data_IF_179368593469
#
_entry.id   IF_179368593469
#
_cell.length_a   1.000
_cell.length_b   1.000
_cell.length_c   1.000
_cell.angle_alpha   90.00
_cell.angle_beta   90.00
_cell.angle_gamma   90.00
#
_symmetry.space_group_name_H-M   'P 1'
#
loop_
_entity.id
_entity.type
_entity.pdbx_description
1 polymer ?
#
# COMPACT_ATOMS: atom_id res chain seq x y z
N UNK A 1 -7.45 -10.46 -16.01
CA UNK A 1 -6.51 -10.80 -14.85
C UNK A 1 -5.22 -10.27 -15.90
N UNK A 2 -4.44 -10.11 -13.99
CA UNK A 2 -2.83 -9.88 -14.33
C UNK A 2 -1.81 -10.88 -15.32
N UNK A 3 -1.18 -10.53 -16.55
CA UNK A 3 -0.72 -11.44 -16.80
C UNK A 3 0.81 -12.06 -16.63
N UNK A 4 1.41 -10.92 -15.38
CA UNK A 4 2.47 -11.01 -14.79
C UNK A 4 2.38 -9.91 -13.74
N UNK A 5 3.47 -10.19 -12.70
CA UNK A 5 3.73 -9.00 -11.57
C UNK A 5 3.39 -7.56 -12.57
N UNK A 6 4.71 -7.23 -13.54
CA UNK A 6 4.75 -6.23 -14.04
C UNK A 6 3.49 -5.57 -14.45
N UNK A 7 2.66 -6.12 -15.14
CA UNK A 7 1.42 -5.95 -15.63
C UNK A 7 0.52 -5.39 -14.58
N UNK A 8 0.58 -6.13 -13.18
CA UNK A 8 -0.05 -5.99 -12.04
C UNK A 8 0.45 -4.67 -11.73
N UNK A 9 2.01 -4.73 -11.06
CA UNK A 9 2.55 -3.31 -10.99
C UNK A 9 2.48 -1.86 -11.94
N UNK A 10 2.02 -1.94 -12.99
CA UNK A 10 1.79 -1.21 -14.26
C UNK A 10 0.04 -0.06 -12.80
N UNK A 11 -0.41 -1.23 -13.13
CA UNK A 11 -1.62 -0.69 -12.31
C UNK A 11 -1.60 -0.42 -10.86
N UNK A 12 -0.77 -1.02 -9.88
CA UNK A 12 -0.52 -0.22 -8.85
C UNK A 12 -0.21 1.12 -8.70
N UNK A 13 1.28 1.07 -9.66
CA UNK A 13 1.81 2.83 -10.15
C UNK A 13 1.07 3.79 -10.24
N UNK A 14 -0.21 3.18 -11.08
CA UNK A 14 -0.98 4.41 -11.58
C UNK A 14 -1.60 5.29 -10.57
N UNK A 15 -2.08 4.36 -9.47
CA UNK A 15 -3.18 4.94 -8.60
C UNK A 15 -2.13 5.42 -7.33
N UNK A 16 -0.65 5.13 -7.52
CA UNK A 16 -0.02 5.52 -6.28
C UNK A 16 1.32 6.20 -6.62
N UNK A 17 1.58 6.79 -7.44
CA UNK A 17 2.30 8.00 -7.99
C UNK A 17 3.30 8.69 -6.85
N UNK A 18 4.57 8.46 -7.24
CA UNK A 18 5.67 8.99 -6.72
C UNK A 18 6.16 8.02 -4.75
N UNK A 19 5.49 7.23 -4.30
CA UNK A 19 5.21 6.16 -4.01
C UNK A 19 6.26 5.07 -4.03
N UNK A 20 8.03 5.36 -4.18
CA UNK A 20 8.67 4.27 -5.23
C UNK A 20 9.01 3.12 -4.00
N UNK A 21 9.28 3.54 -2.32
CA UNK A 21 9.39 2.58 -1.14
C UNK A 21 8.06 1.41 -1.08
N UNK A 22 7.23 2.21 -1.54
CA UNK A 22 5.83 1.14 -1.38
C UNK A 22 5.73 0.49 -2.67
N UNK A 23 5.88 0.48 -4.10
CA UNK A 23 6.10 -0.02 -5.39
C UNK A 23 7.35 -0.80 -5.19
N UNK A 24 8.57 -0.47 -4.36
CA UNK A 24 9.45 -1.85 -4.16
C UNK A 24 8.61 -2.81 -3.50
N UNK A 25 8.57 -2.38 -2.66
CA UNK A 25 8.00 -3.21 -1.28
C UNK A 25 6.59 -4.35 -1.96
N UNK A 26 5.73 -3.73 -2.87
CA UNK A 26 5.07 -4.59 -3.43
C UNK A 26 5.80 -5.40 -4.53
N UNK A 27 6.36 -4.75 -5.39
CA UNK A 27 6.77 -6.02 -6.39
C UNK A 27 7.68 -7.04 -5.63
N UNK A 28 8.62 -6.34 -4.59
CA UNK A 28 9.00 -7.68 -3.92
C UNK A 28 8.22 -9.36 -3.40
N UNK A 29 7.38 -8.43 -2.49
CA UNK A 29 6.12 -9.78 -2.02
C UNK A 29 5.75 -10.05 -3.18
N UNK A 30 4.99 -8.96 -4.07
CA UNK A 30 4.43 -10.28 -5.42
C UNK A 30 5.16 -10.76 -6.18
N UNK A 31 6.32 -10.36 -6.46
CA UNK A 31 7.52 -11.44 -7.14
C UNK A 31 7.47 -12.56 -6.29
N UNK A 32 7.69 -12.65 -4.89
CA UNK A 32 7.70 -13.84 -4.12
C UNK A 32 6.49 -14.88 -4.30
N UNK A 33 4.93 -14.35 -4.47
CA UNK A 33 4.07 -15.32 -4.27
C UNK A 33 3.20 -15.25 -5.78
N UNK A 34 3.60 -14.69 -6.93
CA UNK A 34 3.19 -14.65 -8.07
C UNK A 34 2.87 -15.76 -8.62
N UNK A 35 3.75 -17.26 -8.77
CA UNK A 35 3.07 -18.31 -9.03
C UNK A 35 2.19 -19.07 -8.25
N UNK A 36 2.53 -19.33 -7.02
CA UNK A 36 1.31 -19.42 -6.06
C UNK A 36 0.25 -19.46 -6.42
N UNK A 37 -0.41 -17.70 -6.89
CA UNK A 37 -1.45 -17.10 -7.46
C UNK A 37 -1.96 -17.51 -8.69
N UNK A 38 -1.17 -18.00 -9.54
CA UNK A 38 -1.27 -18.70 -10.69
C UNK A 38 -1.77 -20.01 -10.75
N UNK A 39 -1.16 -20.57 -9.69
CA UNK A 39 -1.98 -21.91 -9.87
C UNK A 39 -3.42 -21.83 -9.00
N UNK A 40 -3.50 -20.55 -8.24
CA UNK A 40 -4.62 -20.76 -7.10
C UNK A 40 -5.69 -19.61 -7.95
N UNK A 41 -6.32 -19.69 -9.07
CA UNK A 41 -7.12 -18.54 -9.93
C UNK A 41 -7.99 -17.76 -8.98
N UNK A 42 -8.49 -18.28 -7.92
CA UNK A 42 -10.07 -17.92 -6.85
C UNK A 42 -9.31 -16.59 -6.31
N UNK A 43 -7.97 -16.43 -5.95
CA UNK A 43 -7.55 -15.16 -5.55
C UNK A 43 -7.63 -14.09 -6.46
N UNK A 44 -6.95 -14.63 -8.00
CA UNK A 44 -7.55 -13.45 -8.70
C UNK A 44 -9.20 -13.14 -8.79
N UNK A 45 -9.93 -13.88 -9.06
CA UNK A 45 -11.05 -14.25 -9.41
C UNK A 45 -11.64 -12.90 -8.33
N UNK A 46 -11.39 -12.99 -7.21
CA UNK A 46 -11.69 -12.62 -5.82
C UNK A 46 -11.33 -11.30 -5.57
N UNK A 47 -10.24 -10.76 -6.63
CA UNK A 47 -9.89 -9.61 -6.85
C UNK A 47 -8.73 -8.98 -5.28
N UNK A 48 -8.42 -10.37 -4.96
CA UNK A 48 -7.05 -10.24 -3.55
C UNK A 48 -5.96 -9.65 -3.63
N UNK A 49 -5.27 -9.52 -4.79
CA UNK A 49 -4.40 -8.51 -5.15
C UNK A 49 -4.83 -7.19 -5.01
N UNK A 50 -5.69 -6.96 -5.65
CA UNK A 50 -6.28 -5.72 -5.70
C UNK A 50 -6.23 -4.70 -4.22
N UNK A 51 -7.18 -6.01 -3.74
CA UNK A 51 -7.42 -5.47 -2.60
C UNK A 51 -6.60 -5.70 -1.36
N UNK A 52 -5.38 -6.22 -1.78
CA UNK A 52 -4.11 -6.31 -0.32
C UNK A 52 -3.93 -5.02 -0.35
N UNK A 53 -3.42 -4.97 -1.79
CA UNK A 53 -2.29 -3.44 -1.92
C UNK A 53 -2.89 -2.00 -1.67
N UNK A 54 -4.34 -2.04 -1.75
CA UNK A 54 -5.07 -0.84 -1.39
C UNK A 54 -5.62 -0.80 0.18
N UNK A 55 -4.63 0.14 1.05
CA UNK A 55 -4.97 -0.25 2.62
C UNK A 55 -6.43 0.07 2.72
N UNK A 56 -7.00 -0.25 3.82
CA UNK A 56 -8.46 0.02 4.56
C UNK A 56 -8.63 1.29 4.57
N UNK A 57 -7.95 1.83 5.29
CA UNK A 57 -7.96 3.13 5.88
C UNK A 57 -6.30 4.01 5.93
N UNK A 58 -6.97 5.65 5.42
CA UNK A 58 -5.58 6.09 5.43
C UNK A 58 -6.13 7.01 6.16
N UNK A 59 -5.45 8.06 7.44
CA UNK A 59 -5.69 8.90 7.94
C UNK A 59 -4.65 9.55 8.25
N UNK A 60 -5.00 11.17 7.42
CA UNK A 60 -4.02 12.03 7.46
C UNK A 60 -3.97 13.28 8.09
N UNK A 61 -3.47 14.21 9.16
CA UNK A 61 -4.04 15.04 10.09
C UNK A 61 -3.00 16.14 10.30
N UNK A 62 -2.97 16.92 11.49
CA UNK A 62 -2.38 17.99 11.61
C UNK A 62 -2.16 18.04 12.98
N UNK A 63 -0.62 18.10 12.90
CA UNK A 63 0.10 17.87 14.60
C UNK A 63 0.89 18.86 15.54
N UNK A 64 -0.04 20.05 15.56
CA UNK A 64 0.56 21.34 15.89
C UNK A 64 1.18 21.50 17.37
N UNK A 65 2.23 21.58 17.98
CA UNK A 65 3.00 21.53 18.93
C UNK A 65 3.44 23.12 19.08
N UNK A 66 4.47 23.23 20.57
CA UNK A 66 5.24 23.98 20.51
C UNK A 66 6.41 23.64 21.48
N UNK A 67 7.82 23.99 20.45
CA UNK A 67 9.19 24.07 20.95
C UNK A 67 9.64 24.48 22.47
N UNK A 68 11.10 24.36 22.60
CA UNK A 68 11.81 24.72 23.80
C UNK A 68 11.91 26.05 23.72
N UNK A 69 12.26 26.81 22.72
CA UNK A 69 12.01 28.59 22.51
C UNK A 69 10.44 29.19 22.37
N UNK A 70 9.51 28.15 22.87
CA UNK A 70 8.69 28.38 23.25
C UNK A 70 7.73 28.82 20.84
N UNK A 71 8.16 28.42 20.25
CA UNK A 71 7.66 28.57 18.73
C UNK A 71 6.75 27.37 18.75
N UNK A 72 5.76 28.16 17.62
CA UNK A 72 4.60 27.18 17.43
C UNK A 72 5.37 26.05 16.33
N UNK A 73 5.23 25.14 15.82
CA UNK A 73 5.44 24.15 14.85
C UNK A 73 4.49 23.24 14.52
N UNK A 74 4.56 22.77 13.15
CA UNK A 74 3.32 22.41 12.44
C UNK A 74 3.92 20.84 11.95
N UNK A 75 3.53 19.63 12.50
CA UNK A 75 4.00 18.79 11.38
C UNK A 75 2.61 17.80 10.99
N UNK A 76 2.91 17.05 9.61
CA UNK A 76 1.70 15.87 9.37
C UNK A 76 1.44 14.58 10.23
N UNK A 77 0.78 14.26 10.78
CA UNK A 77 0.99 12.78 11.14
C UNK A 77 0.22 12.13 9.77
N UNK A 78 0.45 10.88 10.24
CA UNK A 78 -0.16 9.64 9.14
C UNK A 78 -0.43 8.59 9.99
N UNK A 79 -1.33 8.20 10.05
CA UNK A 79 -1.93 6.09 10.36
C UNK A 79 -2.23 5.37 9.09
N UNK A 80 -1.57 4.90 8.48
CA UNK A 80 -2.12 4.04 7.70
C UNK A 80 -2.82 2.34 8.55
N UNK A 81 -4.10 2.09 8.02
CA UNK A 81 -4.11 0.94 9.03
C UNK A 81 -4.79 -0.19 7.27
N UNK A 82 -3.83 -1.24 7.40
CA UNK A 82 -3.62 -1.40 5.54
C UNK A 82 -4.47 -2.67 5.31
N UNK A 83 -4.70 -4.18 6.70
CA UNK A 83 -5.35 -4.97 6.48
C UNK A 83 -6.01 -5.13 8.29
N UNK A 84 -7.24 -5.77 8.01
CA UNK A 84 -7.70 -6.19 9.67
C UNK A 84 -7.96 -7.47 9.50
N UNK A 85 -7.77 -7.98 8.25
CA UNK A 85 -8.24 -9.77 7.88
C UNK A 85 -8.09 -10.81 9.43
N UNK A 86 -6.89 -10.24 10.06
CA UNK A 86 -6.33 -11.62 11.12
C UNK A 86 -6.37 -10.99 12.63
N UNK A 87 -7.41 -9.70 12.62
CA UNK A 87 -6.94 -8.99 13.87
C UNK A 87 -6.09 -6.90 13.39
#
# INVERSE_FOLDING_TARGET
MYKSVDDFMKNVKSRTSGEDEFHQAVHEVFSSIWEFLQDRPEYMHAGIPDRIVEPERVIMFRVPWRDDRGMTQVNRGYRVEFNSAIG
#
